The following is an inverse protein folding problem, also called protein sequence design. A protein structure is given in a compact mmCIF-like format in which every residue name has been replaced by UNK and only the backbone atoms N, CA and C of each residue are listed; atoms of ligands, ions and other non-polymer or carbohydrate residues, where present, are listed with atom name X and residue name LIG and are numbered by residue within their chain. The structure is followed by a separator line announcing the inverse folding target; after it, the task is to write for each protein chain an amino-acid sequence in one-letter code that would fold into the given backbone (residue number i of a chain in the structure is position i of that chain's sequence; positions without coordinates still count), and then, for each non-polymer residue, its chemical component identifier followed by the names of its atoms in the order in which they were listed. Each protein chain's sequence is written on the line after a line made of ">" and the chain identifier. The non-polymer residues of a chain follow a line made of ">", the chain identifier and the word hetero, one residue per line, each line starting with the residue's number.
data_IF_150789945406
#
_entry.id   IF_150789945406
#
_cell.length_a   1.000
_cell.length_b   1.000
_cell.length_c   1.000
_cell.angle_alpha   90.00
_cell.angle_beta   90.00
_cell.angle_gamma   90.00
#
_symmetry.space_group_name_H-M   'P 1'
#
loop_
_entity.id
_entity.type
_entity.pdbx_description
1 polymer ?
#
# COMPACT_ATOMS: atom_id res chain seq x y z
N UNK A 1 -40.72 -1.85 13.20
CA UNK A 1 -39.93 -2.15 11.72
C UNK A 1 -38.92 -0.71 11.51
N UNK A 2 -37.72 -1.44 11.16
CA UNK A 2 -36.68 -0.84 11.75
C UNK A 2 -36.52 0.59 10.36
N UNK A 3 -36.24 1.37 10.65
CA UNK A 3 -36.64 2.34 9.79
C UNK A 3 -35.31 2.18 9.31
N UNK A 4 -34.79 2.74 8.13
CA UNK A 4 -33.40 2.66 6.98
C UNK A 4 -33.71 4.33 7.20
N UNK A 5 -32.54 4.78 8.01
CA UNK A 5 -32.01 6.47 7.72
C UNK A 5 -31.06 6.44 6.36
N UNK A 6 -31.79 7.68 5.91
CA UNK A 6 -30.91 7.69 4.30
C UNK A 6 -29.70 8.32 4.67
N UNK A 7 -28.78 8.67 3.86
CA UNK A 7 -27.68 8.83 3.39
C UNK A 7 -27.28 10.18 3.64
N UNK A 8 -28.38 11.15 3.52
CA UNK A 8 -28.61 12.39 4.25
C UNK A 8 -28.28 12.39 4.90
N UNK A 9 -29.21 11.71 5.96
CA UNK A 9 -29.43 12.08 7.73
C UNK A 9 -28.18 11.53 8.19
N UNK A 10 -27.46 10.78 7.68
CA UNK A 10 -25.95 10.46 8.54
C UNK A 10 -25.23 11.43 8.38
N UNK A 11 -25.00 12.56 7.26
CA UNK A 11 -24.31 13.47 6.90
C UNK A 11 -24.96 14.92 7.97
N UNK A 12 -25.69 14.89 8.55
CA UNK A 12 -26.64 15.59 9.25
C UNK A 12 -26.24 15.58 10.72
N UNK A 13 -26.34 14.61 11.14
CA UNK A 13 -26.02 14.00 12.48
C UNK A 13 -24.55 13.81 13.04
N UNK A 14 -23.57 14.14 12.02
CA UNK A 14 -22.43 14.05 12.15
C UNK A 14 -21.68 15.81 12.03
N UNK A 15 -22.69 16.37 11.35
CA UNK A 15 -22.29 18.03 11.65
C UNK A 15 -22.56 18.71 13.15
N UNK A 16 -23.74 18.20 13.80
CA UNK A 16 -24.24 18.66 15.41
C UNK A 16 -23.90 18.24 16.70
N UNK A 17 -22.67 18.00 16.60
CA UNK A 17 -22.14 17.36 17.92
C UNK A 17 -20.54 18.28 18.34
N UNK A 18 -21.31 19.23 18.01
CA UNK A 18 -20.26 20.73 18.48
C UNK A 18 -20.45 21.65 19.39
N UNK A 19 -20.96 21.91 20.85
CA UNK A 19 -20.45 22.97 21.32
C UNK A 19 -21.14 22.63 23.07
N UNK A 20 -20.08 22.88 23.71
CA UNK A 20 -20.31 22.72 25.40
C UNK A 20 -19.85 21.86 26.20
N UNK A 21 -18.71 22.50 26.20
CA UNK A 21 -17.77 22.69 27.67
C UNK A 21 -16.80 23.47 28.03
N UNK A 22 -16.72 24.60 27.32
CA UNK A 22 -15.44 25.62 27.62
C UNK A 22 -14.82 25.30 29.23
N UNK A 23 -14.17 25.08 29.12
CA UNK A 23 -12.29 25.54 30.15
C UNK A 23 -10.92 25.20 30.21
N UNK A 24 -9.64 25.48 29.31
CA UNK A 24 -8.44 25.23 29.46
C UNK A 24 -7.98 25.74 28.01
N UNK A 25 -7.87 26.55 28.50
CA UNK A 25 -6.77 27.61 27.37
C UNK A 25 -5.23 27.24 27.79
N UNK A 26 -4.80 26.72 26.64
CA UNK A 26 -3.49 26.20 26.25
C UNK A 26 -2.64 26.48 24.67
N UNK A 27 -2.55 28.19 24.47
CA UNK A 27 -1.85 28.04 23.45
C UNK A 27 -1.35 27.09 22.52
N UNK A 28 -1.47 26.12 22.04
CA UNK A 28 -0.80 25.45 21.32
C UNK A 28 -0.44 26.24 19.89
N UNK A 29 1.07 26.62 20.08
CA UNK A 29 1.94 27.37 18.59
C UNK A 29 1.23 26.06 17.19
N UNK A 30 1.35 26.71 16.25
CA UNK A 30 1.10 25.89 14.93
C UNK A 30 2.48 25.02 15.26
N UNK A 31 2.22 23.61 15.22
CA UNK A 31 2.77 22.46 14.68
C UNK A 31 2.44 22.63 13.40
N UNK A 32 3.31 23.22 12.36
CA UNK A 32 3.78 22.47 10.82
C UNK A 32 3.69 21.39 11.06
N UNK A 33 2.91 20.65 9.87
CA UNK A 33 2.74 19.58 9.01
C UNK A 33 4.75 19.26 9.11
N UNK A 34 5.26 18.10 10.08
CA UNK A 34 6.26 17.79 10.40
C UNK A 34 6.48 16.62 9.30
N UNK A 35 7.85 16.59 8.34
CA UNK A 35 7.72 15.56 7.71
C UNK A 35 7.70 14.16 8.77
N UNK A 36 7.62 13.29 9.03
CA UNK A 36 8.08 12.12 9.64
C UNK A 36 9.07 11.45 8.99
N UNK A 37 9.52 10.42 9.16
CA UNK A 37 10.87 9.89 9.08
C UNK A 37 9.99 8.36 8.52
N UNK A 38 10.88 7.79 7.38
CA UNK A 38 10.03 6.58 6.56
C UNK A 38 10.44 5.12 7.62
N UNK A 39 10.96 5.59 8.45
CA UNK A 39 11.25 4.34 9.45
C UNK A 39 9.58 4.69 10.75
N UNK A 40 9.05 5.05 10.45
CA UNK A 40 7.77 5.33 11.14
C UNK A 40 6.84 4.37 9.95
N UNK A 41 7.01 3.71 8.79
CA UNK A 41 6.57 2.99 7.97
C UNK A 41 7.00 1.47 8.66
N UNK A 42 8.13 1.28 9.52
CA UNK A 42 9.02 0.05 9.92
C UNK A 42 8.14 -0.48 11.00
N UNK A 43 7.96 0.36 11.84
CA UNK A 43 6.72 0.34 12.93
C UNK A 43 5.73 -0.27 12.77
N UNK A 44 5.04 0.66 11.49
CA UNK A 44 3.12 0.18 11.42
C UNK A 44 2.89 -1.26 10.53
N UNK A 45 4.26 -1.51 9.67
CA UNK A 45 4.14 -2.61 9.40
C UNK A 45 4.97 -4.18 10.09
N UNK A 46 5.33 -3.82 10.93
CA UNK A 46 6.30 -5.00 11.98
C UNK A 46 4.79 -4.88 12.77
N UNK A 47 4.49 -4.20 13.60
CA UNK A 47 2.91 -4.36 14.33
C UNK A 47 1.86 -5.17 13.28
N UNK A 48 1.36 -4.78 12.10
CA UNK A 48 0.74 -5.41 11.56
C UNK A 48 1.00 -6.86 10.64
N UNK A 49 2.24 -6.96 10.57
CA UNK A 49 2.62 -8.43 10.05
C UNK A 49 2.68 -9.20 11.87
N UNK A 50 2.79 -8.59 12.65
CA UNK A 50 2.76 -9.36 14.08
C UNK A 50 1.20 -9.92 14.31
N UNK A 51 0.47 -8.66 14.21
CA UNK A 51 -1.09 -9.18 14.42
C UNK A 51 -1.47 -9.83 13.30
N UNK A 52 -0.90 -10.14 12.20
CA UNK A 52 -1.65 -11.19 11.21
C UNK A 52 -0.17 -12.65 11.27
N UNK A 53 0.04 -12.70 12.04
CA UNK A 53 1.16 -13.69 12.39
C UNK A 53 1.55 -14.51 11.29
N UNK A 54 2.51 -13.59 9.87
CA UNK A 54 2.64 -14.50 8.46
C UNK A 54 3.98 -14.96 8.55
N UNK A 55 4.25 -15.56 8.12
CA UNK A 55 5.08 -16.47 7.59
C UNK A 55 6.67 -15.57 7.17
N UNK A 56 7.27 -14.98 7.76
CA UNK A 56 8.23 -14.31 7.07
C UNK A 56 9.62 -15.02 6.87
N UNK A 57 9.76 -16.54 6.83
CA UNK A 57 10.38 -17.38 5.96
C UNK A 57 10.77 -17.47 4.80
N UNK A 58 11.92 -17.02 4.11
CA UNK A 58 12.00 -16.75 2.89
C UNK A 58 11.81 -18.17 1.53
N UNK A 59 10.84 -17.81 1.03
CA UNK A 59 10.99 -19.21 -0.33
C UNK A 59 11.43 -18.70 -1.31
N UNK A 60 11.86 -19.94 -1.99
CA UNK A 60 12.77 -19.61 -3.75
C UNK A 60 10.98 -19.56 -4.29
N UNK A 61 11.48 -19.25 -5.97
CA UNK A 61 10.64 -19.18 -6.85
C UNK A 61 11.30 -19.56 -7.78
N UNK A 62 10.47 -20.73 -8.57
CA UNK A 62 10.85 -21.95 -9.68
C UNK A 62 11.39 -20.75 -10.92
N UNK A 63 10.72 -19.70 -10.63
CA UNK A 63 11.14 -18.94 -12.00
C UNK A 63 11.65 -17.19 -11.85
N UNK A 64 12.74 -16.07 -12.20
CA UNK A 64 12.67 -14.57 -11.76
C UNK A 64 11.21 -14.64 -12.99
N UNK A 65 10.72 -13.32 -12.19
CA UNK A 65 9.71 -12.21 -13.11
C UNK A 65 10.49 -11.88 -14.20
N UNK A 66 9.16 -11.87 -15.16
CA UNK A 66 9.31 -11.41 -16.68
C UNK A 66 9.83 -10.06 -16.82
N UNK A 67 10.34 -9.42 -17.63
CA UNK A 67 10.09 -7.73 -18.46
C UNK A 67 8.76 -7.93 -18.79
N UNK A 68 8.35 -6.86 -19.76
CA UNK A 68 7.19 -6.53 -19.86
C UNK A 68 7.42 -6.84 -21.65
N UNK A 69 8.70 -6.81 -22.02
CA UNK A 69 9.00 -7.17 -22.99
C UNK A 69 9.08 -8.48 -23.83
N UNK A 70 9.88 -9.42 -22.72
CA UNK A 70 10.31 -10.80 -22.36
C UNK A 70 8.53 -10.99 -21.99
N UNK A 71 7.88 -11.25 -21.64
CA UNK A 71 6.50 -11.18 -21.77
C UNK A 71 5.67 -11.64 -23.18
N UNK A 72 5.79 -9.81 -23.75
CA UNK A 72 5.40 -9.99 -25.00
C UNK A 72 5.88 -10.86 -26.00
N UNK A 73 7.35 -11.17 -26.01
CA UNK A 73 8.17 -11.93 -27.15
C UNK A 73 7.10 -13.56 -26.64
N UNK A 74 6.92 -13.88 -25.53
CA UNK A 74 6.82 -15.33 -25.29
C UNK A 74 5.44 -15.09 -25.44
N UNK A 75 4.29 -14.74 -25.63
CA UNK A 75 3.43 -14.23 -25.69
C UNK A 75 2.86 -14.27 -27.17
N UNK A 76 3.66 -13.50 -28.02
CA UNK A 76 3.38 -13.31 -29.67
C UNK A 76 4.30 -15.02 -29.91
N UNK A 77 5.08 -15.69 -29.46
CA UNK A 77 5.46 -17.18 -29.44
C UNK A 77 4.11 -18.38 -29.29
N UNK A 78 3.45 -18.01 -28.04
CA UNK A 78 2.25 -18.46 -27.91
C UNK A 78 1.23 -18.55 -29.25
N UNK A 79 0.56 -17.35 -29.52
CA UNK A 79 0.34 -16.52 -31.11
C UNK A 79 0.02 -17.74 -32.11
N UNK A 80 1.57 -17.57 -32.25
CA UNK A 80 2.27 -18.24 -33.34
C UNK A 80 2.47 -19.76 -33.12
N UNK A 81 1.75 -20.32 -32.45
CA UNK A 81 2.23 -21.74 -31.60
C UNK A 81 3.85 -22.46 -31.90
N UNK A 82 4.91 -21.14 -31.14
CA UNK A 82 6.21 -21.93 -31.76
C UNK A 82 6.81 -21.63 -29.67
N UNK A 83 6.00 -21.23 -28.95
CA UNK A 83 6.54 -21.30 -27.59
C UNK A 83 6.85 -22.61 -27.25
N UNK A 84 7.92 -23.06 -26.65
CA UNK A 84 8.59 -23.90 -25.76
C UNK A 84 7.77 -24.45 -24.51
N UNK A 85 7.31 -25.73 -24.19
CA UNK A 85 6.62 -25.85 -22.66
C UNK A 85 7.45 -25.41 -21.58
N UNK A 86 8.37 -24.54 -21.91
CA UNK A 86 9.17 -24.41 -20.56
C UNK A 86 8.89 -22.66 -20.57
N UNK A 87 9.08 -22.10 -21.81
CA UNK A 87 8.72 -20.83 -21.84
C UNK A 87 7.26 -20.36 -21.32
N UNK A 88 6.18 -21.49 -21.45
CA UNK A 88 5.03 -21.29 -21.24
C UNK A 88 4.70 -21.82 -19.88
N UNK A 89 5.15 -22.09 -19.14
CA UNK A 89 5.13 -22.20 -17.61
C UNK A 89 5.60 -21.32 -17.13
N UNK A 90 7.09 -20.75 -17.37
CA UNK A 90 7.53 -19.52 -16.94
C UNK A 90 6.50 -18.39 -17.00
N UNK A 91 5.73 -18.32 -17.96
CA UNK A 91 4.65 -16.86 -18.72
C UNK A 91 3.57 -17.00 -17.87
N UNK A 92 3.23 -18.79 -17.41
CA UNK A 92 2.11 -18.69 -16.24
C UNK A 92 2.30 -18.31 -15.29
N UNK A 93 3.06 -18.87 -14.84
CA UNK A 93 3.73 -19.05 -13.43
C UNK A 93 3.75 -17.22 -13.01
N UNK A 94 4.54 -16.46 -14.05
CA UNK A 94 4.59 -14.68 -13.80
C UNK A 94 3.40 -14.33 -13.91
N UNK A 95 2.33 -14.72 -15.13
CA UNK A 95 0.76 -14.05 -15.04
C UNK A 95 0.39 -14.30 -13.39
N UNK A 96 0.18 -15.66 -12.58
CA UNK A 96 -0.35 -16.08 -11.40
C UNK A 96 0.74 -15.11 -10.55
N UNK A 97 2.01 -14.75 -10.60
CA UNK A 97 2.60 -14.36 -9.56
C UNK A 97 2.27 -12.52 -10.25
N UNK A 98 1.96 -11.96 -10.63
CA UNK A 98 1.96 -10.89 -10.74
C UNK A 98 0.18 -10.51 -10.02
N UNK A 99 -0.60 -11.36 -10.44
CA UNK A 99 -1.74 -11.12 -9.93
C UNK A 99 -1.74 -11.55 -8.64
N UNK A 100 -1.04 -11.97 -8.23
CA UNK A 100 -0.80 -12.42 -6.44
C UNK A 100 -0.22 -11.19 -5.78
N UNK A 101 0.59 -10.39 -6.49
CA UNK A 101 1.01 -9.44 -5.88
C UNK A 101 0.23 -8.05 -6.07
N UNK A 102 -0.43 -7.99 -7.47
CA UNK A 102 -1.63 -7.17 -7.43
C UNK A 102 -2.84 -6.96 -6.55
N UNK A 103 -2.81 -8.14 -6.15
CA UNK A 103 -4.08 -8.84 -4.62
C UNK A 103 -3.97 -7.88 -3.52
N UNK A 104 -2.60 -8.04 -3.34
CA UNK A 104 -1.87 -7.54 -2.11
C UNK A 104 -2.09 -5.92 -1.98
N UNK A 105 -1.66 -5.15 -2.87
CA UNK A 105 -1.64 -3.58 -2.90
C UNK A 105 -3.21 -3.75 -3.38
N UNK A 106 -4.26 -4.21 -3.43
CA UNK A 106 -5.24 -4.38 -3.59
C UNK A 106 -6.33 -4.16 -2.00
N UNK A 107 -5.69 -5.29 -1.66
CA UNK A 107 -6.06 -5.76 -0.19
C UNK A 107 -5.55 -4.67 0.89
N UNK A 108 -4.54 -4.08 0.33
CA UNK A 108 -3.73 -2.67 1.47
C UNK A 108 -4.80 -1.74 0.78
N UNK A 109 -5.62 -1.22 -0.27
CA UNK A 109 -6.49 0.02 -0.26
C UNK A 109 -7.70 -0.61 0.05
N UNK A 110 -8.56 -1.82 -0.03
CA UNK A 110 -9.55 -1.89 0.76
C UNK A 110 -9.58 -1.79 2.44
N UNK A 111 -8.40 -2.17 3.34
CA UNK A 111 -8.35 -2.24 4.30
C UNK A 111 -7.89 -0.70 4.78
N UNK A 112 -7.36 -0.14 3.90
CA UNK A 112 -7.19 1.63 4.17
C UNK A 112 -8.51 2.55 4.61
N UNK A 113 -9.63 1.76 3.46
CA UNK A 113 -10.83 2.32 3.06
C UNK A 113 -11.47 2.29 4.59
N UNK A 114 -11.40 1.00 4.75
CA UNK A 114 -12.09 0.30 5.72
C UNK A 114 -11.52 0.90 7.15
N UNK A 115 -10.64 1.35 7.19
CA UNK A 115 -10.31 2.21 8.69
C UNK A 115 -11.10 3.55 8.47
N UNK A 116 -10.67 4.44 7.56
CA UNK A 116 -11.50 5.46 7.34
C UNK A 116 -13.03 5.36 7.82
N UNK A 117 -13.68 4.22 7.17
CA UNK A 117 -15.07 4.22 7.55
C UNK A 117 -15.42 3.92 8.38
N UNK A 118 -14.68 2.83 9.56
CA UNK A 118 -14.92 3.08 11.31
C UNK A 118 -13.93 3.27 11.93
N UNK A 119 -13.36 4.94 11.47
CA UNK A 119 -12.69 5.62 11.83
C UNK A 119 -11.97 5.34 12.83
N UNK A 120 -10.74 4.04 12.67
CA UNK A 120 -9.78 3.74 12.76
C UNK A 120 -8.32 4.59 12.64
N UNK A 121 -7.08 4.34 13.15
CA UNK A 121 -6.12 5.42 12.76
C UNK A 121 -5.55 4.57 11.27
N UNK A 122 -5.30 5.67 9.96
CA UNK A 122 -5.21 5.32 8.77
C UNK A 122 -3.66 5.06 8.60
N UNK A 123 -3.12 4.79 7.78
CA UNK A 123 -1.40 4.51 7.42
C UNK A 123 -0.56 5.90 7.16
N UNK A 124 -1.56 6.91 7.04
CA UNK A 124 -1.34 8.15 6.88
C UNK A 124 -1.91 9.21 7.08
N UNK A 125 -1.43 10.58 6.83
CA UNK A 125 -2.06 11.87 7.31
C UNK A 125 -2.82 11.84 6.19
N UNK A 126 -3.65 11.72 5.57
CA UNK A 126 -4.11 11.52 4.62
C UNK A 126 -5.22 13.06 4.71
N UNK A 127 -4.94 13.75 3.34
CA UNK A 127 -5.92 14.66 2.83
C UNK A 127 -7.54 14.53 2.80
N UNK A 128 -8.46 15.45 3.19
CA UNK A 128 -9.73 15.49 2.82
C UNK A 128 -9.73 14.95 1.25
N UNK A 129 -9.25 15.45 0.69
CA UNK A 129 -9.20 15.04 -0.86
C UNK A 129 -9.07 13.59 -0.99
N UNK A 130 -7.29 13.21 -0.52
CA UNK A 130 -7.25 11.76 -0.58
C UNK A 130 -8.40 10.89 -0.16
N UNK A 131 -8.54 11.32 1.11
CA UNK A 131 -9.69 10.49 1.67
C UNK A 131 -11.06 9.92 0.99
N UNK A 132 -11.26 11.49 0.58
CA UNK A 132 -12.36 10.52 -0.61
C UNK A 132 -12.37 9.91 -1.91
N UNK A 133 -10.92 9.95 -2.35
CA UNK A 133 -10.59 8.88 -3.22
C UNK A 133 -10.27 7.59 -2.89
N UNK A 134 -10.25 7.16 -1.66
CA UNK A 134 -9.59 6.46 -0.83
C UNK A 134 -10.97 5.65 -1.03
N UNK A 135 -12.32 6.17 -0.31
CA UNK A 135 -13.21 5.99 -0.09
C UNK A 135 -14.28 5.65 -1.74
N UNK A 136 -13.43 6.34 -2.37
CA UNK A 136 -14.30 5.90 -4.41
C UNK A 136 -13.33 4.66 -5.13
N UNK A 137 -12.60 4.31 -4.01
CA UNK A 137 -12.22 3.28 -4.47
C UNK A 137 -10.62 3.17 -5.29
N UNK A 138 -10.27 4.84 -5.66
CA UNK A 138 -9.14 5.44 -6.55
C UNK A 138 -7.70 5.52 -5.35
N UNK A 139 -6.94 5.16 -5.78
CA UNK A 139 -5.64 5.35 -5.66
C UNK A 139 -5.34 6.93 -5.39
N UNK A 140 -5.21 7.30 -3.83
CA UNK A 140 -4.53 8.85 -3.53
C UNK A 140 -3.62 9.38 -4.21
N UNK A 141 -3.59 10.82 -4.72
CA UNK A 141 -2.46 11.85 -5.35
C UNK A 141 -1.64 12.12 -4.56
N UNK A 142 -0.65 12.55 -4.93
CA UNK A 142 0.51 13.53 -4.13
C UNK A 142 0.84 14.44 -5.13
N UNK A 143 1.12 15.88 -5.64
CA UNK A 143 1.35 16.31 -6.38
C UNK A 143 1.03 15.89 -8.14
N UNK A 144 -0.27 15.62 -8.41
CA UNK A 144 -0.47 14.87 -9.43
C UNK A 144 0.46 13.59 -9.92
N UNK A 145 1.07 12.93 -9.03
CA UNK A 145 1.19 11.54 -9.03
C UNK A 145 0.19 10.55 -7.77
N UNK A 146 -0.21 9.48 -8.53
CA UNK A 146 -0.52 8.43 -7.79
C UNK A 146 0.48 8.07 -6.72
N UNK A 147 -0.15 7.74 -5.26
CA UNK A 147 0.95 6.70 -4.35
C UNK A 147 0.39 5.61 -4.25
N UNK A 148 1.85 4.85 -4.38
CA UNK A 148 2.01 3.35 -4.51
C UNK A 148 1.94 2.81 -3.78
N UNK A 149 1.16 1.63 -3.82
CA UNK A 149 1.48 0.63 -2.52
C UNK A 149 2.76 -0.30 -3.03
N UNK A 150 3.55 -0.23 -2.00
CA UNK A 150 5.04 -0.44 -1.65
C UNK A 150 5.45 -1.39 -1.38
N UNK A 151 5.67 -2.46 -1.77
CA UNK A 151 5.75 -4.22 -1.24
C UNK A 151 7.11 -4.37 -0.09
N UNK A 152 6.90 -4.03 1.24
CA UNK A 152 8.01 -3.94 2.12
C UNK A 152 8.87 -4.94 2.46
N UNK A 153 8.35 -6.45 2.18
CA UNK A 153 8.68 -7.62 2.09
C UNK A 153 8.94 -8.21 0.16
N UNK A 154 10.06 -8.25 -0.10
CA UNK A 154 10.26 -8.47 -1.54
C UNK A 154 9.42 -9.41 -1.88
N UNK A 155 8.33 -9.30 -2.76
CA UNK A 155 7.37 -10.21 -3.35
C UNK A 155 8.11 -11.67 -3.56
N UNK A 156 9.52 -11.20 -4.43
CA UNK A 156 9.89 -12.51 -5.26
C UNK A 156 10.50 -13.34 -3.63
N UNK A 157 11.30 -13.08 -3.02
CA UNK A 157 11.69 -13.61 -1.49
C UNK A 157 10.43 -14.32 -0.70
N UNK A 158 9.31 -13.57 -0.69
CA UNK A 158 8.13 -13.68 -0.20
C UNK A 158 6.85 -14.11 -0.95
N UNK A 159 6.93 -15.23 -1.74
CA UNK A 159 5.80 -14.77 -2.60
C UNK A 159 4.81 -15.87 -2.29
N UNK A 160 4.51 -16.44 -0.76
CA UNK A 160 3.42 -17.32 -0.09
C UNK A 160 2.35 -16.13 0.50
N UNK A 161 3.16 -15.00 0.49
CA UNK A 161 2.32 -13.92 1.37
C UNK A 161 2.56 -12.21 0.64
N UNK A 162 2.66 -12.51 -0.23
CA UNK A 162 2.65 -11.76 -1.49
C UNK A 162 1.82 -10.63 -1.90
N UNK A 163 0.25 -11.34 -1.66
CA UNK A 163 -1.12 -11.20 -1.62
C UNK A 163 -1.26 -10.24 -0.30
N UNK A 164 -0.89 -10.05 0.80
CA UNK A 164 -0.71 -9.43 2.19
C UNK A 164 -0.92 -7.75 1.88
N UNK A 165 -2.39 -7.21 2.12
CA UNK A 165 -2.15 -6.08 2.32
C UNK A 165 -1.00 -5.35 3.72
N UNK A 166 -1.22 -6.48 4.91
CA UNK A 166 -0.59 -5.92 5.72
C UNK A 166 1.16 -5.74 5.47
N UNK A 167 1.53 -6.22 4.51
CA UNK A 167 2.79 -5.75 4.15
C UNK A 167 3.23 -4.68 2.94
N UNK A 168 1.86 -3.88 3.27
CA UNK A 168 1.75 -3.08 2.08
C UNK A 168 1.88 -1.76 2.88
N UNK A 169 3.42 -0.55 2.45
CA UNK A 169 3.63 0.60 3.03
C UNK A 169 3.27 1.74 1.46
N UNK A 170 2.34 2.89 1.61
CA UNK A 170 1.49 3.75 0.61
C UNK A 170 2.95 4.55 0.81
N UNK A 171 3.47 5.28 -0.60
CA UNK A 171 4.75 6.04 -0.47
C UNK A 171 4.16 6.49 -1.91
N UNK A 172 5.26 7.74 -1.86
CA UNK A 172 5.61 8.36 -3.12
C UNK A 172 6.42 7.52 -3.87
N UNK A 173 6.65 8.19 -5.61
CA UNK A 173 7.83 8.21 -6.23
C UNK A 173 9.09 7.95 -5.72
N UNK A 174 9.44 8.76 -5.00
CA UNK A 174 10.57 9.68 -4.28
C UNK A 174 10.69 8.81 -2.77
N UNK A 175 9.44 8.78 -2.19
CA UNK A 175 10.13 7.78 -0.62
C UNK A 175 10.00 6.54 -1.21
N UNK A 176 9.84 5.82 -2.19
CA UNK A 176 9.77 4.65 -2.97
C UNK A 176 11.31 4.29 -2.90
N UNK A 177 12.03 5.16 -3.84
CA UNK A 177 12.77 4.58 -4.75
C UNK A 177 14.19 5.92 -3.23
N UNK A 178 13.78 6.06 -3.04
CA UNK A 178 14.99 7.03 -2.09
C UNK A 178 15.15 6.74 -0.23
N UNK A 179 14.09 6.07 0.11
CA UNK A 179 13.88 6.23 1.16
C UNK A 179 13.96 4.12 1.26
N UNK A 180 12.62 3.75 0.74
CA UNK A 180 12.80 2.23 0.82
C UNK A 180 13.81 1.70 -0.25
N UNK A 181 14.64 1.83 -0.75
CA UNK A 181 14.87 1.43 -2.17
C UNK A 181 16.78 2.16 -1.76
N UNK A 182 16.69 3.31 -1.00
CA UNK A 182 17.88 3.93 -0.44
C UNK A 182 19.12 4.47 -1.90
N UNK A 183 18.11 4.54 -2.98
CA UNK A 183 18.31 4.94 -3.91
C UNK A 183 18.52 4.16 -5.37
N UNK A 184 18.06 2.89 -4.94
CA UNK A 184 18.54 1.74 -6.04
C UNK A 184 17.44 0.34 -5.83
N UNK A 185 16.12 0.54 -6.69
CA UNK A 185 15.58 -0.77 -6.77
C UNK A 185 16.06 -1.99 -6.64
N UNK A 186 17.76 -2.49 -7.18
CA UNK A 186 18.57 -3.61 -6.60
C UNK A 186 18.30 -3.83 -5.22
N UNK A 187 18.47 -2.55 -4.45
CA UNK A 187 18.53 -2.99 -2.90
C UNK A 187 17.40 -3.13 -2.02
N UNK A 188 17.41 -3.94 -1.09
CA UNK A 188 15.64 -4.22 -0.08
C UNK A 188 16.35 -4.33 1.12
N UNK A 189 15.73 -3.69 2.04
CA UNK A 189 15.36 -4.58 3.25
C UNK A 189 14.42 -4.65 4.16
N UNK A 190 13.82 -6.21 4.08
CA UNK A 190 12.41 -6.62 4.30
C UNK A 190 12.04 -6.13 5.67
N UNK A 191 10.94 -5.33 5.22
CA UNK A 191 10.21 -4.66 6.80
C UNK A 191 10.60 -3.47 6.55
N UNK A 192 11.69 -3.04 6.18
CA UNK A 192 11.98 -1.74 6.37
C UNK A 192 12.70 -1.06 5.58
N UNK A 193 12.85 0.17 5.21
CA UNK A 193 13.15 1.31 4.84
C UNK A 193 14.91 1.18 4.60
N UNK A 194 15.35 1.12 3.51
CA UNK A 194 16.66 0.60 2.89
C UNK A 194 17.65 2.57 3.79
N UNK A 195 16.81 3.36 3.38
CA UNK A 195 17.28 4.76 4.33
C UNK A 195 16.37 5.32 5.28
N UNK A 196 16.81 4.79 6.82
CA UNK A 196 15.08 4.92 7.76
C UNK A 196 15.12 7.13 7.63
N UNK A 197 16.07 7.42 7.84
CA UNK A 197 16.43 8.74 7.89
C UNK A 197 16.05 10.00 6.71
N UNK A 198 15.13 9.35 5.31
CA UNK A 198 14.52 9.92 4.75
C UNK A 198 13.21 10.48 5.00
N UNK A 199 12.75 11.58 4.70
CA UNK A 199 11.67 12.14 4.97
C UNK A 199 10.58 11.55 4.21
N UNK A 200 9.47 11.51 4.45
CA UNK A 200 7.73 11.42 3.61
C UNK A 200 7.60 12.55 3.47
N UNK A 201 7.04 12.75 2.58
CA UNK A 201 6.71 13.72 1.90
C UNK A 201 5.63 14.52 1.72
N UNK A 202 4.70 13.67 2.45
CA UNK A 202 2.70 14.21 3.23
C UNK A 202 2.79 13.35 4.41
#
# INVERSE_FOLDING_TARGET
>A
GVETKTLREINQQAFSVKDDRVRGVTKGTGEALGNKEVAVGEEIIAQRVLKAELDLTPKLTPYKSLSRGQQKKIKEKIENRTVTKEEYKRYQWDKRFSKRRAAGVNEFWKQEKKRILDGEPTTRDWTNEQIQEILRGKKPQYNGQSIIGHHTYNAMNYPHICNRGELIYPVTSREHLRGWHGGSYSKNAPGRPVNPNYLEEF
#
